data_IF_549667849825
#
_entry.id   IF_549667849825
#
_cell.length_a   1.000
_cell.length_b   1.000
_cell.length_c   1.000
_cell.angle_alpha   90.00
_cell.angle_beta   90.00
_cell.angle_gamma   90.00
#
_symmetry.space_group_name_H-M   'P 1'
#
loop_
_entity.id
_entity.type
_entity.pdbx_description
1 polymer ?
#
# COMPACT_ATOMS: atom_id res chain seq x y z
N UNK A 1 -9.12 -17.39 -8.24
CA UNK A 1 -10.39 -17.64 -9.31
C UNK A 1 -10.24 -19.31 -8.54
N UNK A 2 -9.07 -19.93 -8.77
CA UNK A 2 -9.25 -21.46 -9.00
C UNK A 2 -9.99 -22.57 -7.87
N UNK A 3 -9.96 -21.64 -6.53
CA UNK A 3 -10.66 -22.07 -5.61
C UNK A 3 -12.03 -22.18 -5.83
N UNK A 4 -12.28 -21.22 -6.01
CA UNK A 4 -14.20 -20.75 -6.40
C UNK A 4 -14.53 -21.99 -7.69
N UNK A 5 -13.33 -21.93 -8.70
CA UNK A 5 -13.57 -22.41 -10.01
C UNK A 5 -14.01 -24.35 -9.01
N UNK A 6 -12.80 -24.60 -8.57
CA UNK A 6 -12.96 -25.92 -7.81
C UNK A 6 -13.71 -26.38 -7.16
N UNK A 7 -14.48 -25.67 -5.91
CA UNK A 7 -15.58 -25.29 -5.52
C UNK A 7 -17.14 -25.63 -6.56
N UNK A 8 -17.16 -24.98 -7.37
CA UNK A 8 -18.40 -24.82 -8.42
C UNK A 8 -18.42 -25.96 -9.48
N UNK A 9 -17.40 -26.28 -10.07
CA UNK A 9 -17.22 -27.53 -10.78
C UNK A 9 -18.20 -28.93 -9.95
N UNK A 10 -17.94 -29.02 -8.82
CA UNK A 10 -18.45 -29.98 -7.45
C UNK A 10 -19.68 -29.98 -7.84
N UNK A 11 -20.26 -28.72 -7.21
CA UNK A 11 -21.71 -28.33 -6.54
C UNK A 11 -22.40 -27.38 -7.60
N UNK A 12 -21.74 -26.50 -8.72
CA UNK A 12 -22.99 -25.97 -9.45
C UNK A 12 -22.16 -26.13 -10.79
N UNK A 13 -21.51 -27.38 -11.53
CA UNK A 13 -20.89 -27.34 -12.95
C UNK A 13 -21.40 -26.32 -14.13
N UNK A 14 -22.66 -26.47 -13.68
CA UNK A 14 -23.53 -24.96 -15.08
C UNK A 14 -22.70 -23.71 -14.95
N UNK A 15 -22.27 -23.02 -13.41
CA UNK A 15 -21.42 -21.82 -13.28
C UNK A 15 -20.62 -21.92 -13.24
N UNK A 16 -19.81 -22.76 -13.41
CA UNK A 16 -17.99 -23.05 -13.97
C UNK A 16 -17.76 -21.95 -14.98
N UNK A 17 -18.89 -22.32 -15.99
CA UNK A 17 -18.55 -21.30 -17.70
C UNK A 17 -18.58 -20.00 -17.25
N UNK A 18 -19.78 -19.61 -16.49
CA UNK A 18 -20.24 -18.18 -16.60
C UNK A 18 -18.93 -17.41 -15.21
N UNK A 19 -18.20 -18.44 -14.63
CA UNK A 19 -17.41 -18.22 -13.88
C UNK A 19 -16.09 -17.39 -14.84
N UNK A 20 -15.86 -18.12 -15.17
CA UNK A 20 -14.77 -17.99 -16.81
C UNK A 20 -14.69 -16.69 -17.31
N UNK A 21 -16.04 -16.70 -18.13
CA UNK A 21 -16.12 -15.74 -18.89
C UNK A 21 -16.38 -14.58 -18.81
N UNK A 22 -17.15 -14.32 -17.59
CA UNK A 22 -17.96 -13.10 -16.63
C UNK A 22 -16.53 -12.37 -16.20
N UNK A 23 -16.22 -13.48 -14.90
CA UNK A 23 -15.05 -12.90 -14.07
C UNK A 23 -13.49 -12.90 -14.58
N UNK A 24 -13.27 -14.03 -15.60
CA UNK A 24 -11.94 -14.37 -16.79
C UNK A 24 -10.79 -12.94 -16.46
N UNK A 25 -10.98 -12.19 -16.83
CA UNK A 25 -10.45 -10.88 -16.82
C UNK A 25 -9.84 -10.37 -15.76
N UNK A 26 -10.27 -10.93 -13.97
CA UNK A 26 -9.99 -10.82 -13.00
C UNK A 26 -8.24 -11.76 -13.08
N UNK A 27 -7.58 -12.55 -13.67
CA UNK A 27 -6.63 -13.35 -13.55
C UNK A 27 -5.67 -12.30 -14.29
N UNK A 28 -5.59 -11.46 -15.09
CA UNK A 28 -4.76 -10.66 -15.53
C UNK A 28 -5.31 -9.03 -15.71
N UNK A 29 -6.64 -8.60 -15.27
CA UNK A 29 -6.33 -7.02 -14.95
C UNK A 29 -5.05 -6.32 -13.90
N UNK A 30 -5.36 -5.47 -13.88
CA UNK A 30 -4.57 -4.80 -12.94
C UNK A 30 -5.75 -3.35 -12.37
N UNK A 31 -5.24 -2.86 -10.95
CA UNK A 31 -6.12 -1.85 -10.32
C UNK A 31 -6.93 -0.84 -11.47
N UNK A 32 -7.85 -0.53 -11.40
CA UNK A 32 -8.13 0.87 -12.27
C UNK A 32 -7.56 0.80 -13.98
N UNK A 33 -7.85 -0.81 -14.82
CA UNK A 33 -7.33 -0.99 -16.05
C UNK A 33 -8.48 -0.93 -16.81
N UNK A 34 -9.92 -1.21 -16.19
CA UNK A 34 -10.82 -1.18 -17.00
C UNK A 34 -12.14 -0.77 -16.78
N UNK A 35 -12.37 0.55 -16.75
CA UNK A 35 -13.60 1.64 -16.08
C UNK A 35 -14.95 1.15 -16.24
N UNK A 36 -15.45 0.71 -15.46
CA UNK A 36 -16.81 -0.08 -15.64
C UNK A 36 -18.03 0.84 -15.09
N UNK A 37 -18.38 2.33 -15.59
CA UNK A 37 -19.42 2.76 -14.79
C UNK A 37 -20.79 2.57 -14.51
N UNK A 38 -20.74 0.93 -15.05
CA UNK A 38 -22.29 0.50 -14.67
C UNK A 38 -22.23 -0.44 -13.87
N UNK A 39 -21.26 -0.85 -13.25
CA UNK A 39 -21.13 -1.85 -12.43
C UNK A 39 -21.01 -3.02 -12.42
N UNK A 40 -21.33 -4.01 -13.77
CA UNK A 40 -21.32 -4.81 -14.84
C UNK A 40 -20.71 -5.90 -13.69
N UNK A 41 -19.21 -5.95 -14.02
CA UNK A 41 -18.24 -6.87 -13.18
C UNK A 41 -18.12 -7.35 -11.82
N UNK A 42 -18.27 -6.10 -10.93
CA UNK A 42 -18.43 -6.07 -9.93
C UNK A 42 -20.08 -6.57 -8.84
N UNK A 43 -21.28 -6.58 -10.15
CA UNK A 43 -22.42 -6.38 -9.77
C UNK A 43 -22.03 -8.25 -9.80
N UNK A 44 -21.76 -8.90 -11.08
CA UNK A 44 -21.53 -10.41 -11.63
C UNK A 44 -20.57 -10.95 -10.11
N UNK A 45 -19.84 -10.43 -9.51
CA UNK A 45 -18.57 -10.77 -8.36
C UNK A 45 -19.62 -11.10 -7.06
N UNK A 46 -20.85 -9.98 -7.38
CA UNK A 46 -21.59 -9.98 -5.87
C UNK A 46 -22.78 -11.00 -6.07
N UNK A 47 -22.92 -11.18 -7.20
CA UNK A 47 -24.02 -12.52 -7.56
C UNK A 47 -23.70 -13.68 -7.06
N UNK A 48 -21.92 -14.12 -7.65
CA UNK A 48 -21.58 -15.42 -7.06
C UNK A 48 -21.07 -15.49 -5.74
N UNK A 49 -20.78 -14.25 -5.00
CA UNK A 49 -20.67 -14.21 -3.39
C UNK A 49 -22.49 -14.68 -3.21
N UNK A 50 -23.23 -13.83 -3.49
CA UNK A 50 -24.52 -14.43 -2.81
C UNK A 50 -24.83 -15.74 -3.05
N UNK A 51 -24.36 -16.54 -4.00
CA UNK A 51 -24.97 -17.70 -4.47
C UNK A 51 -23.73 -18.76 -3.91
N UNK A 52 -22.85 -18.75 -3.02
CA UNK A 52 -21.69 -19.21 -2.91
C UNK A 52 -22.81 -19.13 -0.94
N UNK A 53 -22.91 -17.99 -1.12
CA UNK A 53 -23.36 -17.83 0.70
C UNK A 53 -25.09 -18.70 0.99
N UNK A 54 -25.26 -19.14 0.14
CA UNK A 54 -26.39 -20.28 0.12
C UNK A 54 -26.09 -21.50 0.45
N UNK A 55 -24.77 -22.17 0.14
CA UNK A 55 -24.41 -23.30 0.93
C UNK A 55 -24.01 -23.25 2.22
N UNK A 56 -24.46 -21.91 3.21
CA UNK A 56 -23.90 -21.97 4.52
C UNK A 56 -22.36 -22.52 4.96
N UNK A 57 -22.49 -22.86 6.04
CA UNK A 57 -20.69 -22.92 7.09
C UNK A 57 -20.07 -24.00 6.37
N UNK A 58 -20.37 -24.68 5.51
CA UNK A 58 -19.41 -26.10 4.20
C UNK A 58 -19.06 -24.41 3.19
N UNK A 59 -19.49 -23.44 3.28
CA UNK A 59 -18.52 -22.86 1.98
C UNK A 59 -17.41 -21.90 2.53
N UNK A 60 -17.08 -21.70 4.06
CA UNK A 60 -16.22 -20.82 4.82
C UNK A 60 -15.07 -20.84 4.15
N UNK A 61 -14.63 -21.50 3.36
CA UNK A 61 -13.07 -21.69 2.72
C UNK A 61 -13.38 -20.81 1.60
N UNK A 62 -14.66 -21.61 0.66
CA UNK A 62 -14.56 -20.67 -0.90
C UNK A 62 -15.09 -19.29 -0.87
N UNK A 63 -16.00 -18.66 0.30
CA UNK A 63 -16.67 -17.19 0.65
C UNK A 63 -15.24 -16.31 1.16
N UNK A 64 -14.49 -16.98 1.62
CA UNK A 64 -13.07 -16.04 1.86
C UNK A 64 -12.59 -15.66 0.09
N UNK A 65 -12.78 -16.45 -0.90
CA UNK A 65 -12.18 -16.50 -2.07
C UNK A 65 -12.90 -15.61 -2.70
N UNK A 66 -14.23 -15.86 -2.81
CA UNK A 66 -15.22 -15.08 -3.45
C UNK A 66 -15.13 -13.72 -2.86
N UNK A 67 -15.42 -13.10 -1.88
CA UNK A 67 -15.04 -11.62 -1.50
C UNK A 67 -13.70 -11.37 -1.76
N UNK A 68 -12.84 -12.04 -1.95
CA UNK A 68 -11.55 -11.88 -2.77
C UNK A 68 -11.45 -10.94 -4.09
N UNK A 69 -12.86 -11.83 -4.92
CA UNK A 69 -13.02 -11.66 -6.28
C UNK A 69 -13.69 -10.19 -6.18
N UNK A 70 -14.97 -10.10 -5.64
CA UNK A 70 -15.83 -8.54 -5.78
C UNK A 70 -14.98 -7.47 -5.22
N UNK A 71 -13.89 -7.59 -4.50
CA UNK A 71 -12.72 -6.65 -4.08
C UNK A 71 -11.63 -6.41 -5.50
N UNK A 72 -11.55 -7.59 -6.21
CA UNK A 72 -10.65 -7.07 -7.19
C UNK A 72 -11.64 -6.63 -8.49
N UNK A 73 -13.03 -6.91 -8.56
CA UNK A 73 -13.78 -6.28 -9.70
C UNK A 73 -13.59 -4.68 -9.38
N UNK A 74 -14.03 -4.45 -8.11
CA UNK A 74 -14.31 -3.16 -7.63
C UNK A 74 -12.68 -2.14 -7.63
N UNK A 75 -11.52 -2.95 -7.56
CA UNK A 75 -10.18 -2.31 -7.81
C UNK A 75 -9.96 -2.24 -9.50
N UNK A 76 -10.28 -2.94 -10.43
CA UNK A 76 -10.02 -3.46 -11.49
C UNK A 76 -10.95 -2.55 -12.23
N UNK A 77 -12.10 -2.01 -12.00
CA UNK A 77 -13.55 -1.06 -12.26
C UNK A 77 -12.99 0.71 -11.93
N UNK A 78 -12.83 0.65 -10.86
CA UNK A 78 -12.25 2.06 -10.10
C UNK A 78 -11.64 2.70 -11.12
N UNK A 79 -11.95 4.28 -11.35
CA UNK A 79 -11.10 4.94 -12.53
C UNK A 79 -10.00 5.30 -11.24
N UNK A 80 -8.80 5.91 -12.46
CA UNK A 80 -7.66 6.30 -11.25
C UNK A 80 -7.35 7.34 -10.89
N UNK A 81 -8.92 8.27 -11.70
CA UNK A 81 -8.45 9.76 -11.59
C UNK A 81 -10.16 9.79 -11.30
N UNK A 82 -10.67 10.81 -10.28
CA UNK A 82 -12.20 11.46 -10.34
C UNK A 82 -11.96 12.48 -9.26
N UNK A 83 -13.15 13.66 -9.82
CA UNK A 83 -13.53 14.53 -9.07
C UNK A 83 -13.76 14.24 -7.17
N UNK A 84 -13.86 13.07 -7.00
CA UNK A 84 -13.98 12.90 -5.60
C UNK A 84 -13.11 11.61 -5.24
N UNK A 85 -11.91 11.83 -4.91
CA UNK A 85 -10.73 11.49 -4.80
C UNK A 85 -11.29 10.25 -3.85
N UNK A 86 -12.06 9.64 -3.22
CA UNK A 86 -12.70 8.61 -2.20
C UNK A 86 -13.36 7.45 -3.50
N UNK A 87 -13.42 7.85 -4.72
CA UNK A 87 -13.81 7.27 -5.51
C UNK A 87 -13.17 6.61 -6.90
N UNK A 88 -11.81 7.50 -6.11
CA UNK A 88 -10.38 6.41 -7.12
C UNK A 88 -10.04 5.14 -6.21
N UNK A 89 -9.53 4.03 -7.15
CA UNK A 89 -8.91 3.11 -7.09
C UNK A 89 -8.18 3.21 -6.06
N UNK A 90 -7.18 4.03 -5.54
CA UNK A 90 -6.42 4.27 -5.08
C UNK A 90 -6.89 4.03 -3.20
N UNK A 91 -8.01 4.92 -2.96
CA UNK A 91 -8.86 4.69 -1.97
C UNK A 91 -9.19 3.76 -1.59
N UNK A 92 -10.09 2.71 -2.80
CA UNK A 92 -10.69 1.67 -2.65
C UNK A 92 -9.43 0.60 -1.91
N UNK A 93 -8.02 0.76 -2.75
CA UNK A 93 -7.19 -0.09 -2.59
C UNK A 93 -6.92 -0.17 -1.01
N UNK A 94 -6.92 1.53 -0.47
CA UNK A 94 -6.02 1.39 0.81
C UNK A 94 -6.79 0.99 1.73
N UNK A 95 -8.64 0.95 1.99
CA UNK A 95 -9.19 0.27 2.35
C UNK A 95 -9.71 -1.22 2.63
N UNK A 96 -9.67 -1.52 1.26
CA UNK A 96 -9.71 -3.15 1.53
C UNK A 96 -8.38 -3.37 1.99
N UNK A 97 -7.40 -2.69 2.20
CA UNK A 97 -5.83 -3.25 3.02
C UNK A 97 -6.45 -3.24 4.33
N UNK A 98 -7.40 -2.09 4.83
CA UNK A 98 -7.36 -1.99 5.87
C UNK A 98 -8.49 -2.64 6.66
N UNK A 99 -9.28 -3.15 5.64
CA UNK A 99 -10.38 -4.18 6.51
C UNK A 99 -10.02 -5.85 6.18
N UNK A 100 -8.55 -5.88 5.53
CA UNK A 100 -7.87 -7.16 5.35
C UNK A 100 -7.39 -7.76 6.88
N UNK A 101 -6.65 -6.42 7.76
CA UNK A 101 -6.65 -6.27 8.73
C UNK A 101 -7.40 -6.99 9.52
N UNK A 102 -8.36 -6.34 9.49
CA UNK A 102 -9.74 -6.19 10.80
C UNK A 102 -9.63 -7.67 10.86
N UNK A 103 -9.74 -8.69 9.99
CA UNK A 103 -10.00 -10.04 10.10
C UNK A 103 -8.52 -10.87 10.90
N UNK A 104 -7.77 -10.60 10.68
CA UNK A 104 -6.51 -10.64 11.47
C UNK A 104 -6.63 -10.65 12.68
N UNK A 105 -7.89 -9.70 13.16
CA UNK A 105 -7.58 -8.98 14.59
C UNK A 105 -8.97 -9.54 15.07
N UNK A 106 -9.43 -10.47 14.92
CA UNK A 106 -10.98 -11.44 14.94
C UNK A 106 -10.87 -11.88 15.99
N UNK A 107 -9.42 -12.39 16.53
CA UNK A 107 -8.94 -12.88 17.44
C UNK A 107 -8.36 -11.45 18.84
N UNK A 108 -9.32 -11.23 19.95
CA UNK A 108 -8.87 -9.83 20.17
C UNK A 108 -7.18 -10.24 21.10
N UNK A 109 -6.67 -11.03 20.98
CA UNK A 109 -5.55 -11.52 21.60
C UNK A 109 -4.57 -11.61 20.74
N UNK A 110 -4.75 -11.45 19.83
CA UNK A 110 -4.05 -11.10 18.20
C UNK A 110 -3.13 -10.12 17.69
N UNK A 111 -1.73 -9.61 17.99
CA UNK A 111 -0.97 -8.55 17.34
C UNK A 111 -1.03 -8.70 16.02
N UNK A 112 -0.89 -7.31 15.35
CA UNK A 112 -0.21 -7.73 14.07
C UNK A 112 0.52 -7.11 13.40
N UNK A 113 1.56 -7.14 12.99
CA UNK A 113 3.21 -6.40 12.35
C UNK A 113 2.80 -6.34 11.31
N UNK A 114 2.58 -4.88 10.33
CA UNK A 114 2.13 -4.65 9.25
C UNK A 114 3.17 -4.34 8.20
N UNK A 115 3.77 -5.20 7.00
CA UNK A 115 4.63 -4.22 6.29
C UNK A 115 4.13 -3.86 5.12
N UNK A 116 4.29 -2.17 5.10
CA UNK A 116 3.68 -1.63 3.88
C UNK A 116 4.62 -0.31 3.80
N UNK A 117 4.54 0.39 2.47
CA UNK A 117 5.00 1.41 2.18
C UNK A 117 4.82 2.75 3.27
N UNK A 118 5.46 3.79 3.91
CA UNK A 118 5.19 4.70 4.53
C UNK A 118 4.18 5.56 4.08
N UNK A 119 3.71 5.84 3.06
CA UNK A 119 2.47 6.21 2.68
C UNK A 119 1.48 5.45 2.72
N UNK A 120 1.17 4.51 2.87
CA UNK A 120 0.06 3.42 3.31
C UNK A 120 -0.47 3.45 5.13
N UNK A 121 0.96 3.26 5.65
CA UNK A 121 0.88 3.48 7.12
C UNK A 121 0.41 4.64 7.69
N UNK A 122 0.90 5.53 6.89
CA UNK A 122 0.27 7.37 7.13
C UNK A 122 -0.39 7.02 8.13
N UNK A 123 -0.45 7.90 9.45
CA UNK A 123 -2.17 8.15 10.03
C UNK A 123 -2.69 9.74 9.82
N UNK A 124 -2.16 9.90 8.70
CA UNK A 124 -2.58 11.14 8.30
C UNK A 124 -2.66 10.74 6.87
N UNK A 125 -3.74 11.76 5.82
CA UNK A 125 -3.87 12.14 4.67
C UNK A 125 -2.30 12.19 3.69
N UNK A 126 -1.60 10.81 3.19
CA UNK A 126 -0.68 11.35 2.35
C UNK A 126 -0.87 11.44 0.85
N UNK A 127 -1.34 12.77 0.09
CA UNK A 127 -1.90 13.33 -1.19
C UNK A 127 -3.46 13.38 -0.82
N UNK A 128 -4.18 13.05 -1.54
CA UNK A 128 -5.69 12.76 -2.27
C UNK A 128 -7.02 11.54 -1.20
N UNK A 129 -6.52 10.46 -1.25
CA UNK A 129 -7.13 9.74 -0.62
C UNK A 129 -6.76 9.12 0.40
N UNK A 130 -7.87 8.77 1.59
CA UNK A 130 -7.31 8.19 3.11
C UNK A 130 -6.21 6.96 2.52
N UNK A 131 -5.66 7.01 3.33
CA UNK A 131 -4.09 6.04 3.43
C UNK A 131 -4.91 4.81 4.43
N UNK A 132 -4.74 3.32 4.26
CA UNK A 132 -4.82 2.14 5.37
C UNK A 132 -4.63 2.87 6.53
N UNK A 133 -3.70 3.58 6.68
CA UNK A 133 -3.08 4.12 8.37
C UNK A 133 -4.07 4.74 8.86
N UNK A 134 -4.86 6.02 8.30
CA UNK A 134 -5.86 6.56 8.44
C UNK A 134 -6.79 5.58 9.49
N UNK A 135 -7.22 4.71 8.23
CA UNK A 135 -8.78 4.12 8.85
C UNK A 135 -8.12 2.76 9.62
N UNK A 136 -6.67 2.68 10.23
CA UNK A 136 -6.44 2.12 10.80
C UNK A 136 -6.56 2.63 12.33
N UNK A 137 -6.20 3.80 11.93
CA UNK A 137 -6.05 4.94 13.11
C UNK A 137 -7.16 5.36 13.79
N UNK A 138 -7.95 5.39 13.02
CA UNK A 138 -9.58 5.95 12.95
C UNK A 138 -10.43 4.37 13.71
N UNK A 139 -10.00 3.33 13.72
CA UNK A 139 -10.45 2.30 14.65
C UNK A 139 -10.00 2.03 15.57
N UNK A 140 -8.58 1.86 15.80
CA UNK A 140 -7.59 1.51 16.59
C UNK A 140 -7.49 2.12 17.64
N UNK A 141 -7.11 3.63 17.46
CA UNK A 141 -7.09 4.83 18.08
C UNK A 141 -5.47 4.40 18.37
N UNK A 142 -5.28 4.76 19.69
CA UNK A 142 -4.01 4.52 20.36
C UNK A 142 -3.24 2.74 20.20
N UNK A 143 -3.76 2.10 20.00
CA UNK A 143 -3.40 0.72 19.72
C UNK A 143 -2.86 0.73 18.24
N UNK A 144 -3.28 1.01 17.41
CA UNK A 144 -2.72 1.70 15.77
C UNK A 144 -1.08 2.43 16.09
N UNK A 145 -0.32 1.86 15.99
CA UNK A 145 1.64 2.68 16.16
C UNK A 145 2.03 2.69 14.55
N UNK A 146 1.97 3.73 13.91
CA UNK A 146 2.56 3.93 12.97
C UNK A 146 4.38 4.14 13.21
N UNK A 147 5.03 3.06 12.40
CA UNK A 147 6.65 3.15 12.76
C UNK A 147 6.84 3.57 11.01
N UNK A 148 7.36 4.34 10.84
CA UNK A 148 7.88 5.72 9.28
C UNK A 148 9.22 4.73 9.73
N UNK A 149 9.75 4.31 8.41
CA UNK A 149 11.13 3.90 7.90
C UNK A 149 11.87 5.14 6.65
N UNK A 150 12.88 5.54 7.29
CA UNK A 150 13.55 6.49 6.48
C UNK A 150 14.67 6.19 6.32
N UNK A 151 16.00 6.49 5.62
CA UNK A 151 16.98 6.46 5.16
C UNK A 151 17.83 7.63 4.71
N UNK A 152 19.37 7.52 4.86
CA UNK A 152 20.28 8.29 4.91
C UNK A 152 20.51 9.00 3.22
N UNK A 153 21.28 7.54 2.88
CA UNK A 153 22.12 7.80 1.29
C UNK A 153 22.26 6.28 1.07
N UNK A 154 23.10 5.95 0.04
CA UNK A 154 23.05 4.75 -0.46
C UNK A 154 22.32 4.16 -1.39
N UNK A 155 21.32 3.26 -1.83
CA UNK A 155 20.79 2.70 -2.75
C UNK A 155 19.86 1.87 -2.55
N UNK A 156 18.70 1.44 -3.56
CA UNK A 156 17.59 1.31 -3.57
C UNK A 156 17.09 0.52 -4.52
N UNK A 157 16.22 -0.57 -5.23
CA UNK A 157 15.48 -0.92 -6.19
C UNK A 157 14.07 -0.52 -6.44
N UNK A 158 13.92 0.09 -7.87
CA UNK A 158 13.03 0.82 -8.39
C UNK A 158 12.87 0.96 -10.13
N UNK A 159 11.87 0.03 -10.68
CA UNK A 159 11.54 0.50 -12.12
C UNK A 159 11.67 2.62 -12.76
N UNK A 160 12.82 2.24 -13.48
CA UNK A 160 13.11 3.89 -13.77
C UNK A 160 11.98 3.88 -15.17
N UNK A 161 11.12 4.62 -15.04
CA UNK A 161 9.99 5.03 -15.76
C UNK A 161 10.42 6.39 -16.27
N UNK A 162 10.59 7.00 -17.80
CA UNK A 162 10.18 7.87 -18.80
C UNK A 162 8.88 8.78 -18.22
N UNK A 163 9.21 9.70 -17.72
CA UNK A 163 7.84 10.79 -17.74
C UNK A 163 7.45 10.91 -19.15
N UNK A 164 5.83 11.24 -19.12
CA UNK A 164 5.27 11.59 -20.06
C UNK A 164 4.10 10.63 -20.35
N UNK A 165 3.28 10.58 -21.58
CA UNK A 165 2.12 9.86 -22.06
C UNK A 165 2.25 8.78 -22.72
N UNK A 166 3.75 8.40 -23.40
CA UNK A 166 3.89 7.37 -23.50
C UNK A 166 3.92 5.62 -22.52
N UNK A 167 3.66 4.79 -23.20
CA UNK A 167 3.28 3.59 -22.20
C UNK A 167 5.04 3.38 -22.07
N UNK A 168 4.97 3.60 -20.89
CA UNK A 168 6.65 3.74 -20.63
C UNK A 168 6.89 2.39 -20.19
N UNK A 169 7.30 1.34 -21.13
CA UNK A 169 8.07 0.38 -20.60
C UNK A 169 8.91 0.53 -19.85
N UNK A 170 8.69 0.72 -18.58
CA UNK A 170 10.10 0.71 -17.61
C UNK A 170 11.12 -0.06 -17.97
N UNK A 171 12.22 -0.23 -17.07
CA UNK A 171 12.98 -1.44 -17.42
C UNK A 171 12.14 -2.50 -16.69
N UNK A 172 12.46 -3.63 -17.64
CA UNK A 172 11.60 -4.53 -17.30
C UNK A 172 11.85 -5.79 -16.15
N UNK A 173 13.33 -4.91 -15.22
CA UNK A 173 13.80 -5.34 -14.38
C UNK A 173 13.63 -3.94 -13.57
N UNK A 174 13.62 -4.11 -11.53
CA UNK A 174 14.16 -3.51 -10.94
C UNK A 174 15.67 -2.95 -11.15
N UNK A 175 15.68 -1.83 -11.02
CA UNK A 175 17.43 -1.55 -11.02
C UNK A 175 18.09 -0.96 -9.69
N UNK A 176 19.12 -1.15 -9.19
CA UNK A 176 19.95 -0.29 -8.08
C UNK A 176 19.66 1.43 -8.78
N UNK A 177 19.31 2.17 -8.02
CA UNK A 177 18.96 3.56 -7.53
C UNK A 177 19.95 4.23 -6.79
N UNK A 178 20.83 5.34 -7.03
CA UNK A 178 21.76 5.14 -5.90
C UNK A 178 21.40 6.85 -5.15
N UNK A 179 21.66 7.18 -4.17
CA UNK A 179 21.08 8.61 -3.70
C UNK A 179 22.04 8.69 -2.32
N UNK A 180 22.46 10.14 -2.89
CA UNK A 180 23.88 10.60 -1.46
C UNK A 180 22.84 11.30 -0.72
N UNK A 181 23.57 12.25 0.19
CA UNK A 181 23.26 12.50 1.54
C UNK A 181 21.53 13.36 1.48
N UNK A 182 20.86 13.16 2.59
CA UNK A 182 19.36 14.03 1.93
C UNK A 182 19.47 15.75 1.99
N UNK A 183 18.54 16.12 1.34
CA UNK A 183 18.61 17.29 1.01
C UNK A 183 18.74 17.99 2.42
N UNK A 184 19.02 19.57 2.53
CA UNK A 184 18.99 19.70 4.02
C UNK A 184 18.01 20.24 4.92
N UNK A 185 17.02 20.97 3.97
CA UNK A 185 15.43 20.88 4.36
C UNK A 185 14.44 19.88 4.65
N UNK A 186 15.05 18.53 5.06
CA UNK A 186 14.38 17.26 4.75
C UNK A 186 14.27 16.63 5.95
N UNK A 187 13.32 16.02 6.35
CA UNK A 187 12.98 14.99 7.62
C UNK A 187 14.13 13.88 7.49
N UNK A 188 14.64 13.76 6.58
CA UNK A 188 16.20 12.73 6.87
C UNK A 188 16.87 13.34 7.12
N UNK A 189 17.12 14.58 6.22
CA UNK A 189 18.62 15.41 6.96
C UNK A 189 18.30 16.16 8.86
N UNK A 190 16.99 15.68 8.92
CA UNK A 190 17.56 15.98 10.57
C UNK A 190 17.27 15.00 11.38
N UNK A 191 17.10 14.04 10.84
CA UNK A 191 17.70 13.16 11.77
C UNK A 191 19.09 12.41 11.47
N UNK A 192 19.27 12.57 10.57
CA UNK A 192 21.51 12.14 10.31
C UNK A 192 21.84 13.07 11.00
N UNK A 193 21.66 14.35 11.66
CA UNK A 193 22.25 15.65 11.68
C UNK A 193 22.59 15.28 13.30
N UNK A 194 21.09 14.47 13.81
CA UNK A 194 21.05 14.07 15.52
C UNK A 194 21.72 13.64 16.14
N UNK A 195 22.33 12.02 15.13
CA UNK A 195 23.22 11.41 15.35
C UNK A 195 23.95 10.44 13.85
N UNK A 196 25.00 9.78 13.95
CA UNK A 196 25.60 9.02 12.81
C UNK A 196 24.88 7.70 12.67
N UNK A 197 24.41 7.01 13.78
CA UNK A 197 24.17 6.17 13.73
C UNK A 197 22.69 5.98 13.61
N UNK A 198 22.25 4.78 13.08
CA UNK A 198 20.51 3.58 12.90
C UNK A 198 20.28 4.15 14.48
N UNK A 199 18.70 4.76 14.33
CA UNK A 199 17.86 4.83 15.51
C UNK A 199 16.49 5.17 15.35
N UNK A 200 15.82 5.17 16.45
CA UNK A 200 14.51 5.34 16.69
C UNK A 200 14.51 6.25 17.45
N UNK A 201 13.27 7.09 16.58
CA UNK A 201 12.33 8.33 17.59
C UNK A 201 10.89 7.50 17.67
N UNK A 202 10.45 8.20 19.00
CA UNK A 202 9.49 8.10 19.42
C UNK A 202 8.61 9.70 19.39
N UNK A 203 7.61 9.52 18.61
CA UNK A 203 7.22 11.10 18.23
C UNK A 203 5.95 11.33 19.47
N UNK A 204 5.82 9.74 19.53
CA UNK A 204 4.25 10.46 21.14
C UNK A 204 4.70 11.24 22.20
N UNK A 205 6.05 11.22 22.57
CA UNK A 205 6.90 11.81 23.35
C UNK A 205 6.54 13.46 23.23
N UNK A 206 6.72 13.64 21.76
CA UNK A 206 7.02 15.17 21.50
C UNK A 206 6.24 16.32 21.94
N UNK A 207 5.38 16.16 22.31
CA UNK A 207 4.31 17.23 23.23
C UNK A 207 4.93 17.20 24.54
N UNK A 208 5.85 16.71 25.39
CA UNK A 208 6.79 16.87 26.07
C UNK A 208 8.11 17.47 25.58
N UNK A 209 8.35 17.74 24.94
CA UNK A 209 9.29 18.31 23.82
C UNK A 209 9.73 19.95 23.93
N UNK A 210 10.76 20.40 24.18
CA UNK A 210 11.10 21.97 23.69
C UNK A 210 9.95 22.69 22.48
N UNK A 211 9.50 23.73 22.35
CA UNK A 211 8.64 24.21 21.73
C UNK A 211 9.47 24.11 20.25
N UNK A 212 10.80 24.42 19.99
CA UNK A 212 11.43 24.40 18.53
C UNK A 212 11.38 22.80 18.28
N UNK A 213 11.18 21.69 18.94
CA UNK A 213 11.13 20.41 18.64
C UNK A 213 9.80 19.70 17.87
N UNK A 214 8.34 20.20 18.68
CA UNK A 214 7.03 20.31 19.02
C UNK A 214 6.78 21.16 17.57
N UNK A 215 7.20 22.45 17.33
CA UNK A 215 7.35 23.22 15.88
C UNK A 215 7.74 22.49 14.77
N UNK A 216 8.82 21.55 14.93
CA UNK A 216 9.18 21.16 13.80
C UNK A 216 8.38 19.84 13.68
N UNK A 217 8.11 19.12 14.73
CA UNK A 217 7.73 17.37 14.33
C UNK A 217 5.90 18.31 14.06
N UNK A 218 5.36 18.54 14.16
CA UNK A 218 3.68 19.23 13.42
C UNK A 218 4.20 19.99 12.57
N UNK A 219 5.41 20.82 11.72
CA UNK A 219 5.63 21.18 10.51
C UNK A 219 5.73 20.63 9.27
N UNK A 220 5.01 20.71 8.25
CA UNK A 220 5.49 20.07 6.93
C UNK A 220 6.79 20.55 6.63
N UNK A 221 7.79 19.41 6.27
CA UNK A 221 9.34 18.93 5.55
C UNK A 221 8.83 18.35 4.96
N UNK A 222 10.03 18.60 3.69
CA UNK A 222 9.62 17.43 2.32
C UNK A 222 10.60 16.12 3.17
N UNK A 223 10.28 15.07 2.85
CA UNK A 223 10.78 13.42 2.84
C UNK A 223 10.46 12.86 1.51
N UNK A 224 11.70 12.00 1.41
CA UNK A 224 12.58 11.40 0.34
C UNK A 224 11.12 10.05 0.33
N UNK A 225 10.43 9.74 -1.01
CA UNK A 225 9.56 9.23 -1.23
C UNK A 225 9.83 8.21 -3.05
N UNK A 226 10.09 6.37 -2.39
CA UNK A 226 10.44 5.79 -3.78
C UNK A 226 9.71 4.68 -3.33
N UNK A 227 8.49 4.73 -4.72
CA UNK A 227 8.24 3.96 -4.55
C UNK A 227 8.54 2.50 -5.43
N UNK A 228 7.36 1.60 -6.34
CA UNK A 228 7.89 0.89 -7.08
C UNK A 228 8.78 1.06 -8.43
N UNK A 229 8.18 2.36 -8.88
CA UNK A 229 8.64 3.28 -9.90
C UNK A 229 9.27 4.47 -9.74
N UNK A 230 10.26 5.36 -10.18
CA UNK A 230 10.72 6.70 -10.33
C UNK A 230 11.34 6.93 -11.35
N UNK A 231 11.24 8.38 -11.19
CA UNK A 231 11.86 8.93 -12.64
C UNK A 231 12.82 8.85 -13.06
N UNK A 232 13.09 8.26 -14.01
CA UNK A 232 14.81 7.74 -15.00
C UNK A 232 15.77 8.54 -14.61
N UNK A 233 15.74 10.14 -14.67
CA UNK A 233 16.63 11.04 -14.50
C UNK A 233 16.52 11.98 -13.24
N UNK A 234 15.15 11.83 -12.88
CA UNK A 234 15.26 12.92 -11.91
C UNK A 234 14.54 12.62 -10.26
N UNK A 235 14.60 11.05 -9.98
CA UNK A 235 14.33 10.71 -9.57
C UNK A 235 14.80 11.03 -7.74
N UNK A 236 15.98 11.71 -7.88
CA UNK A 236 16.86 12.07 -6.53
C UNK A 236 15.96 13.22 -5.88
N UNK A 237 15.45 13.79 -6.74
CA UNK A 237 14.88 14.71 -6.30
C UNK A 237 13.43 14.77 -5.53
N UNK A 238 12.76 13.38 -5.85
CA UNK A 238 11.54 12.90 -5.63
C UNK A 238 11.00 13.09 -4.04
N UNK A 239 10.53 14.22 -3.98
CA UNK A 239 10.17 14.45 -2.80
C UNK A 239 8.80 14.58 -2.50
N UNK A 240 7.83 14.32 -0.91
CA UNK A 240 6.54 14.75 -0.66
C UNK A 240 6.27 15.33 0.64
N UNK A 241 5.72 16.20 0.19
CA UNK A 241 5.77 16.86 1.94
C UNK A 241 5.06 15.47 2.98
N UNK A 242 5.97 16.00 4.63
CA UNK A 242 5.82 15.07 5.39
C UNK A 242 5.61 15.41 6.82
N UNK A 243 4.62 15.47 7.88
CA UNK A 243 4.18 16.60 8.99
C UNK A 243 4.62 15.11 9.98
N UNK A 244 6.08 14.75 10.29
CA UNK A 244 6.24 14.01 11.50
C UNK A 244 5.62 13.11 12.08
N UNK A 245 5.37 14.17 13.20
CA UNK A 245 3.88 12.91 14.35
C UNK A 245 2.60 13.60 13.97
N UNK A 246 2.14 13.86 13.09
CA UNK A 246 0.79 13.43 12.53
C UNK A 246 1.02 12.88 11.46
N UNK A 247 1.74 12.29 10.77
CA UNK A 247 1.93 10.83 9.74
C UNK A 247 2.19 9.78 10.26
N UNK A 248 3.21 9.79 11.23
CA UNK A 248 3.77 8.29 12.32
C UNK A 248 3.76 8.84 13.90
N UNK A 249 3.73 7.66 14.66
CA UNK A 249 4.12 7.44 15.94
C UNK A 249 5.45 7.61 16.68
N UNK A 250 6.36 6.72 15.28
CA UNK A 250 7.85 6.87 15.36
C UNK A 250 8.51 7.22 13.65
N UNK A 251 9.64 7.29 13.90
CA UNK A 251 10.79 6.62 12.65
C UNK A 251 11.66 5.76 13.24
N UNK A 252 12.37 5.03 12.13
CA UNK A 252 13.37 4.50 12.11
C UNK A 252 14.21 4.79 10.86
N UNK A 253 15.54 5.36 11.46
CA UNK A 253 16.14 6.14 10.58
C UNK A 253 17.24 5.14 10.25
N UNK A 254 17.63 4.42 9.02
CA UNK A 254 18.82 4.04 9.03
C UNK A 254 19.90 4.69 7.91
N UNK A 255 21.19 4.85 8.54
CA UNK A 255 22.20 5.79 7.91
C UNK A 255 22.66 5.40 6.30
N UNK A 256 22.13 4.30 6.38
CA UNK A 256 22.91 3.78 4.89
C UNK A 256 22.12 2.05 4.57
N UNK A 257 22.15 2.59 3.27
CA UNK A 257 21.01 1.15 2.36
C UNK A 257 21.64 0.74 0.98
N UNK A 258 21.51 -0.54 1.08
CA UNK A 258 22.40 -1.67 -0.25
C UNK A 258 20.43 -1.49 -0.73
N UNK A 259 21.06 -1.56 -2.25
CA UNK A 259 19.91 -2.41 -2.95
C UNK A 259 19.89 -3.68 -2.60
N UNK A 260 18.36 -4.00 -2.07
CA UNK A 260 17.46 -5.30 -2.01
C UNK A 260 18.42 -6.61 -3.37
N UNK A 261 18.73 -7.51 -2.47
CA UNK A 261 19.22 -9.01 -3.63
C UNK A 261 17.88 -9.02 -4.49
N UNK A 262 18.48 -9.43 -5.65
CA UNK A 262 17.42 -10.51 -6.45
C UNK A 262 17.16 -11.88 -5.95
N UNK A 263 15.70 -12.45 -6.20
CA UNK A 263 15.61 -13.54 -5.34
C UNK A 263 16.57 -14.53 -6.19
N UNK A 264 17.04 -14.58 -7.55
CA UNK A 264 17.95 -15.41 -8.30
C UNK A 264 19.48 -15.13 -7.42
N UNK A 265 19.67 -13.75 -7.22
CA UNK A 265 21.57 -13.15 -6.50
C UNK A 265 21.31 -14.04 -5.44
N UNK A 266 20.40 -14.04 -4.60
CA UNK A 266 20.22 -14.89 -3.04
C UNK A 266 20.19 -15.80 -2.69
N UNK A 267 20.26 -16.93 -3.91
CA UNK A 267 19.79 -18.18 -4.08
C UNK A 267 21.00 -18.61 -4.47
N UNK A 268 22.66 -17.63 -5.28
CA UNK A 268 23.46 -18.05 -5.66
C UNK A 268 24.96 -18.03 -4.38
N UNK A 269 24.03 -17.29 -3.16
CA UNK A 269 25.29 -16.76 -2.06
C UNK A 269 24.85 -17.75 -1.04
#
# INVERSE_FOLDING_TARGET
MAAVEAFLRVLAPSRTARLRDELGVLATAYPGSRPDPERRLVDEAEDLLAFLEGYGPGAAGVLRHARILCRAADLVTRPRRHRDPERTVFAARDRYMAEAVDRLLEDPRAKVVLWAHNGHIAKARHGSALAMGEHLRARYGDAYYALGLMFGEGSFRAHRVRPGPWPGRGSRRPEANHVGPPPAASVEARLAAATAVDHLVDLRAVDEAPEEVRRWAYGPHPTRSYGAQVARRSYRFNTTPCEPAREFDGLAYVTWTSATLDLEAARAG
#
